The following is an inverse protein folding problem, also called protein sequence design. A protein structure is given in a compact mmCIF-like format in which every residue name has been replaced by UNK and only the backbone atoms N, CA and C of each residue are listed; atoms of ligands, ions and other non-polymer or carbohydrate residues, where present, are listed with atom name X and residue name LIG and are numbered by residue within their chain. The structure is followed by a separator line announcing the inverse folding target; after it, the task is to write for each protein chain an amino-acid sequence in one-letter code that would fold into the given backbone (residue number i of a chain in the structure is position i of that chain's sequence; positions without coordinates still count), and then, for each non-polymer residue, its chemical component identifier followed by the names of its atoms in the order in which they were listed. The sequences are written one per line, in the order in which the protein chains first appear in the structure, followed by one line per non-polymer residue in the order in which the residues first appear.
data_IF_744169893258
#
_entry.id   IF_744169893258
#
_cell.length_a   1.000
_cell.length_b   1.000
_cell.length_c   1.000
_cell.angle_alpha   90.00
_cell.angle_beta   90.00
_cell.angle_gamma   90.00
#
_symmetry.space_group_name_H-M   'P 1'
#
loop_
_entity.id
_entity.type
_entity.pdbx_description
1 polymer ?
#
# COMPACT_ATOMS: atom_id res chain seq x y z
N UNK A 1 42.44 -4.02 -31.24
CA UNK A 1 41.09 -4.20 -30.30
C UNK A 1 40.81 -5.83 -29.49
N UNK A 2 41.44 -6.70 -30.29
CA UNK A 2 41.46 -8.13 -29.04
C UNK A 2 42.07 -7.46 -27.55
N UNK A 3 43.55 -7.01 -27.85
CA UNK A 3 43.55 -6.33 -26.28
C UNK A 3 43.18 -5.67 -25.64
N UNK A 4 42.35 -4.39 -25.99
CA UNK A 4 41.35 -3.68 -24.99
C UNK A 4 40.18 -4.91 -24.32
N UNK A 5 39.67 -5.28 -25.10
CA UNK A 5 39.06 -6.53 -25.06
C UNK A 5 39.12 -7.41 -23.55
N UNK A 6 40.16 -7.97 -23.57
CA UNK A 6 40.92 -8.76 -22.36
C UNK A 6 41.02 -7.80 -21.70
N UNK A 7 41.98 -6.63 -21.42
CA UNK A 7 41.96 -5.61 -20.23
C UNK A 7 40.38 -5.06 -19.56
N UNK A 8 39.65 -4.84 -19.96
CA UNK A 8 38.08 -4.34 -20.16
C UNK A 8 37.69 -6.18 -19.30
N UNK A 9 37.62 -7.01 -19.47
CA UNK A 9 37.53 -8.24 -19.29
C UNK A 9 38.14 -8.75 -18.11
N UNK A 10 39.38 -8.16 -17.86
CA UNK A 10 40.26 -8.29 -16.89
C UNK A 10 39.74 -7.41 -15.20
N UNK A 11 39.74 -6.29 -16.24
CA UNK A 11 39.10 -4.93 -14.50
C UNK A 11 37.67 -5.71 -14.07
N UNK A 12 36.98 -5.77 -15.20
CA UNK A 12 35.76 -6.43 -14.56
C UNK A 12 35.32 -7.60 -13.79
N UNK A 13 35.88 -8.70 -13.78
CA UNK A 13 36.46 -9.60 -12.73
C UNK A 13 37.00 -9.08 -11.34
N UNK A 14 37.92 -8.38 -11.42
CA UNK A 14 38.77 -7.62 -10.25
C UNK A 14 37.35 -6.81 -9.40
N UNK A 15 37.22 -5.91 -10.24
CA UNK A 15 36.63 -4.93 -9.72
C UNK A 15 35.09 -5.78 -9.06
N UNK A 16 34.63 -6.31 -9.44
CA UNK A 16 33.18 -7.19 -9.19
C UNK A 16 33.29 -8.21 -7.63
N UNK A 17 34.53 -8.62 -7.60
CA UNK A 17 35.44 -9.25 -6.72
C UNK A 17 35.46 -8.50 -5.53
N UNK A 18 36.19 -7.07 -5.39
CA UNK A 18 35.92 -6.06 -4.29
C UNK A 18 35.25 -5.54 -3.94
N UNK A 19 34.16 -5.22 -4.97
CA UNK A 19 32.51 -4.72 -4.65
C UNK A 19 31.52 -5.76 -3.97
N UNK A 20 32.06 -6.85 -4.25
CA UNK A 20 31.31 -8.11 -3.31
C UNK A 20 31.94 -8.19 -1.67
N UNK A 21 33.54 -8.09 -1.53
CA UNK A 21 33.60 -7.91 -0.48
C UNK A 21 33.84 -6.99 0.30
N UNK A 22 33.43 -5.81 -0.21
CA UNK A 22 33.22 -4.59 0.37
C UNK A 22 31.43 -4.45 0.96
N UNK A 23 30.97 -4.98 -0.02
CA UNK A 23 29.21 -5.48 0.40
C UNK A 23 28.92 -6.13 1.52
N UNK A 24 29.81 -7.54 1.44
CA UNK A 24 30.00 -8.11 2.70
C UNK A 24 30.56 -7.95 3.67
N UNK A 25 31.09 -6.87 3.88
CA UNK A 25 31.81 -6.36 4.96
C UNK A 25 30.77 -5.37 5.46
N UNK A 26 30.10 -4.50 4.89
CA UNK A 26 28.95 -3.90 5.37
C UNK A 26 27.83 -4.32 5.85
N UNK A 27 27.65 -5.61 5.42
CA UNK A 27 26.09 -6.41 6.13
C UNK A 27 26.77 -6.97 7.29
N UNK A 28 27.91 -6.86 7.25
CA UNK A 28 28.40 -7.88 8.43
C UNK A 28 28.19 -6.86 9.59
N UNK A 29 28.64 -5.36 9.13
CA UNK A 29 28.54 -4.48 10.03
C UNK A 29 27.18 -4.01 11.00
N UNK A 30 26.20 -5.01 10.64
CA UNK A 30 25.11 -4.51 10.84
C UNK A 30 24.22 -3.01 10.05
N UNK A 31 24.54 -3.11 9.22
CA UNK A 31 24.03 -2.04 8.44
C UNK A 31 22.75 -2.64 7.60
N UNK A 32 21.47 -1.83 8.02
CA UNK A 32 20.33 -2.05 7.02
C UNK A 32 20.89 -2.72 5.97
N UNK A 33 20.49 -4.19 5.35
CA UNK A 33 20.64 -4.70 3.74
C UNK A 33 20.41 -3.70 2.80
N UNK A 34 19.60 -2.98 2.77
CA UNK A 34 18.48 -2.21 1.84
C UNK A 34 19.68 -0.87 1.18
N UNK A 35 20.54 -0.40 2.45
CA UNK A 35 21.46 1.06 2.69
C UNK A 35 22.65 0.37 2.34
N UNK A 36 23.09 -0.96 2.40
CA UNK A 36 24.35 -1.74 1.56
C UNK A 36 24.24 -1.68 0.00
N UNK A 37 22.77 -2.34 -0.06
CA UNK A 37 22.80 -2.25 -1.55
C UNK A 37 22.42 -1.23 -2.47
N UNK A 38 21.94 -0.06 -1.73
CA UNK A 38 22.02 1.06 -2.12
C UNK A 38 23.00 1.42 -2.56
N UNK A 39 24.23 1.77 -1.75
CA UNK A 39 25.51 1.84 -1.59
C UNK A 39 26.28 1.22 -2.57
N UNK A 40 26.26 0.13 -2.84
CA UNK A 40 26.96 -0.74 -4.01
C UNK A 40 26.98 -0.21 -5.21
N UNK A 41 25.03 0.34 -5.16
CA UNK A 41 24.79 0.53 -6.77
C UNK A 41 25.09 2.31 -7.27
N UNK A 42 25.59 3.24 -6.11
CA UNK A 42 25.73 4.50 -6.04
C UNK A 42 26.98 4.15 -6.61
N UNK A 43 28.32 3.72 -5.92
CA UNK A 43 29.34 3.24 -5.93
C UNK A 43 30.08 2.62 -7.07
N UNK A 44 29.64 1.81 -7.83
CA UNK A 44 30.15 0.49 -8.87
C UNK A 44 29.85 1.53 -9.86
N UNK A 45 31.07 1.33 -11.30
CA UNK A 45 31.15 1.79 -12.09
C UNK A 45 30.13 0.79 -13.09
N UNK A 46 30.17 -0.60 -12.88
CA UNK A 46 29.86 -1.72 -13.73
C UNK A 46 28.24 -1.95 -13.77
N UNK A 47 27.76 -2.08 -15.16
CA UNK A 47 25.92 -1.92 -15.28
C UNK A 47 25.79 -3.01 -14.68
N UNK A 48 26.22 -4.26 -14.69
CA UNK A 48 25.61 -5.49 -14.40
C UNK A 48 25.18 -5.48 -12.43
N UNK A 49 26.74 -4.80 -12.31
CA UNK A 49 26.59 -4.61 -10.19
C UNK A 49 25.58 -3.66 -10.13
N UNK A 50 24.93 -2.81 -10.86
CA UNK A 50 23.97 -1.50 -10.31
C UNK A 50 22.51 -2.94 -11.11
N UNK A 51 22.43 -3.13 -12.07
CA UNK A 51 21.78 -4.08 -12.41
C UNK A 51 21.45 -5.24 -10.79
N UNK A 52 22.14 -6.08 -10.90
CA UNK A 52 22.01 -6.82 -9.58
C UNK A 52 21.98 -6.08 -8.19
N UNK A 53 22.39 -5.20 -7.85
CA UNK A 53 21.99 -4.38 -6.70
C UNK A 53 21.10 -4.03 -6.67
N UNK A 54 20.20 -2.96 -7.78
CA UNK A 54 19.21 -2.79 -7.87
C UNK A 54 17.61 -3.91 -7.82
N UNK A 55 18.10 -4.93 -8.39
CA UNK A 55 16.95 -6.45 -8.09
C UNK A 55 16.98 -6.48 -6.87
N UNK A 56 18.38 -6.48 -6.02
CA UNK A 56 18.34 -6.90 -4.60
C UNK A 56 17.49 -6.28 -3.68
N UNK A 57 17.69 -4.63 -4.06
CA UNK A 57 17.08 -3.52 -3.26
C UNK A 57 15.83 -4.16 -3.47
N UNK A 58 15.08 -4.24 -4.13
CA UNK A 58 13.55 -4.45 -4.79
C UNK A 58 13.35 -6.04 -4.09
N UNK A 59 14.07 -6.74 -3.91
CA UNK A 59 13.77 -8.08 -3.60
C UNK A 59 13.45 -7.61 -1.91
N UNK A 60 14.43 -7.15 -1.29
CA UNK A 60 13.96 -6.82 0.25
C UNK A 60 13.14 -6.54 0.89
N UNK A 61 12.64 -4.85 -0.26
CA UNK A 61 11.63 -4.43 -0.30
C UNK A 61 10.41 -5.30 -0.31
N UNK A 62 10.30 -6.42 -0.47
CA UNK A 62 9.15 -7.60 -0.93
C UNK A 62 9.43 -8.21 0.45
N UNK A 63 10.29 -8.93 1.05
CA UNK A 63 10.47 -9.60 1.73
C UNK A 63 9.65 -9.21 3.59
N UNK A 64 9.03 -8.42 3.67
CA UNK A 64 8.66 -7.26 4.32
C UNK A 64 6.79 -7.51 4.42
N UNK A 65 6.97 -7.53 3.02
CA UNK A 65 5.19 -7.64 3.19
C UNK A 65 4.07 -8.24 3.53
N UNK A 66 4.66 -9.62 3.74
CA UNK A 66 3.61 -10.75 4.45
C UNK A 66 3.44 -10.62 6.11
N UNK A 67 4.50 -11.06 6.75
CA UNK A 67 4.62 -10.52 8.30
C UNK A 67 4.11 -9.69 9.15
N UNK A 68 4.62 -8.56 8.64
CA UNK A 68 4.32 -7.35 9.13
C UNK A 68 2.82 -6.72 8.35
N UNK A 69 2.56 -6.97 7.57
CA UNK A 69 0.74 -6.72 6.97
C UNK A 69 -0.06 -7.87 7.78
N UNK A 70 0.30 -9.47 7.89
CA UNK A 70 -0.52 -9.92 8.52
C UNK A 70 -0.29 -10.10 10.60
N UNK A 71 0.51 -8.98 10.62
CA UNK A 71 1.13 -8.66 12.29
C UNK A 71 -0.69 -7.11 12.15
N UNK A 72 -0.29 -6.36 11.16
CA UNK A 72 -1.40 -4.97 11.06
C UNK A 72 -2.62 -5.80 11.07
N UNK A 73 -2.72 -6.53 9.89
CA UNK A 73 -3.66 -7.31 9.15
C UNK A 73 -4.64 -8.19 10.95
N UNK A 74 -3.74 -8.76 11.90
CA UNK A 74 -4.68 -9.63 13.19
C UNK A 74 -4.58 -7.83 13.66
N UNK A 75 -3.80 -6.93 14.22
CA UNK A 75 -4.03 -5.80 15.21
C UNK A 75 -5.71 -5.38 14.80
N UNK A 76 -6.07 -5.26 13.46
CA UNK A 76 -7.30 -4.43 12.65
C UNK A 76 -8.32 -5.44 12.57
N UNK A 77 -7.87 -7.03 12.80
CA UNK A 77 -9.29 -8.04 12.89
C UNK A 77 -9.32 -8.04 14.54
N UNK A 78 -8.97 -7.44 15.36
CA UNK A 78 -8.83 -7.49 16.72
C UNK A 78 -9.88 -6.50 16.92
N UNK A 79 -9.36 -5.42 16.74
CA UNK A 79 -10.47 -3.86 16.55
C UNK A 79 -12.07 -3.89 16.02
N UNK A 80 -11.82 -4.64 15.12
CA UNK A 80 -12.74 -5.08 14.02
C UNK A 80 -13.81 -5.98 14.49
N UNK A 81 -13.54 -7.15 15.36
CA UNK A 81 -14.37 -7.32 16.12
C UNK A 81 -14.93 -7.17 17.62
N UNK A 82 -13.86 -6.74 17.99
CA UNK A 82 -14.69 -5.41 18.81
C UNK A 82 -15.94 -4.62 18.25
N UNK A 83 -15.37 -4.05 17.34
CA UNK A 83 -16.59 -2.75 16.68
C UNK A 83 -18.04 -3.67 16.41
N UNK A 84 -17.68 -4.98 15.63
CA UNK A 84 -18.98 -6.18 15.27
C UNK A 84 -19.61 -6.13 16.35
N UNK A 85 -18.81 -6.11 17.68
CA UNK A 85 -19.58 -6.47 19.07
C UNK A 85 -20.42 -5.18 19.75
N UNK A 86 -19.84 -4.42 18.98
CA UNK A 86 -20.65 -2.63 19.24
C UNK A 86 -21.05 -2.37 18.67
N UNK A 87 -21.61 -2.83 17.16
CA UNK A 87 -22.19 -3.13 16.27
C UNK A 87 -24.22 -3.51 16.55
N UNK A 88 -23.65 -4.59 17.34
CA UNK A 88 -25.01 -5.00 17.57
C UNK A 88 -25.38 -4.12 18.65
N UNK A 89 -24.97 -3.18 19.31
CA UNK A 89 -25.35 -2.53 19.98
C UNK A 89 -25.59 -0.86 19.41
N UNK A 90 -25.55 -0.59 18.28
CA UNK A 90 -26.19 0.92 17.66
C UNK A 90 -27.55 0.45 16.99
N UNK A 91 -28.73 1.02 17.87
CA UNK A 91 -29.64 0.78 17.32
C UNK A 91 -29.21 1.47 15.32
N UNK A 92 -30.12 1.09 15.02
CA UNK A 92 -30.07 1.95 13.72
C UNK A 92 -30.76 3.30 13.72
N UNK A 93 -30.48 4.25 13.50
CA UNK A 93 -30.94 5.14 13.30
C UNK A 93 -32.17 5.40 12.60
N UNK A 94 -33.00 4.54 12.43
CA UNK A 94 -34.36 4.65 11.51
C UNK A 94 -34.43 6.10 11.64
N UNK A 95 -34.17 6.33 10.40
CA UNK A 95 -34.80 7.87 10.12
C UNK A 95 -36.18 7.96 9.36
N UNK A 96 -37.10 7.81 10.05
CA UNK A 96 -38.52 7.69 9.97
C UNK A 96 -39.15 8.93 9.57
N UNK A 97 -38.25 10.53 8.98
CA UNK A 97 -38.80 11.42 9.00
C UNK A 97 -38.63 11.42 7.25
N UNK A 98 -37.72 10.18 6.65
CA UNK A 98 -38.13 10.36 5.46
C UNK A 98 -39.24 9.68 4.53
N UNK A 99 -39.85 8.00 5.19
CA UNK A 99 -41.13 7.99 5.05
C UNK A 99 -41.81 8.81 5.48
N UNK A 100 -42.20 9.31 6.20
CA UNK A 100 -43.65 10.26 6.67
C UNK A 100 -43.37 11.35 6.18
N UNK A 101 -42.45 11.72 5.74
CA UNK A 101 -42.60 13.77 4.48
C UNK A 101 -42.95 12.98 3.19
N UNK A 102 -43.01 11.86 3.02
CA UNK A 102 -43.11 11.81 1.20
C UNK A 102 -44.06 11.12 1.55
N UNK A 103 -44.92 10.58 2.64
CA UNK A 103 -46.31 10.24 2.51
C UNK A 103 -47.04 11.33 2.73
N UNK A 104 -46.96 11.69 3.83
CA UNK A 104 -47.87 13.10 4.01
C UNK A 104 -48.31 14.27 3.25
N UNK A 105 -46.75 14.57 2.24
CA UNK A 105 -46.94 15.66 1.46
C UNK A 105 -47.94 15.33 0.45
N UNK A 106 -47.77 14.08 -0.40
CA UNK A 106 -49.09 13.75 -1.38
C UNK A 106 -50.46 13.79 -0.93
N UNK A 107 -50.49 13.25 0.04
CA UNK A 107 -51.92 13.57 1.10
C UNK A 107 -52.36 14.99 1.23
N UNK A 108 -51.61 15.44 1.83
CA UNK A 108 -51.92 16.97 1.67
C UNK A 108 -52.46 17.38 0.63
N UNK A 109 -51.46 17.30 -0.50
CA UNK A 109 -51.84 17.98 -1.92
C UNK A 109 -52.86 17.60 -2.76
N UNK A 110 -53.60 16.41 -2.27
CA UNK A 110 -54.80 15.97 -3.02
C UNK A 110 -56.00 16.49 -2.19
N UNK A 111 -55.68 16.22 -0.72
CA UNK A 111 -56.93 17.14 -0.03
C UNK A 111 -57.30 18.68 -0.18
N UNK A 112 -56.21 19.46 -0.13
CA UNK A 112 -56.26 21.06 -0.89
C UNK A 112 -56.98 20.81 -2.06
N UNK A 113 -56.82 19.90 -3.23
CA UNK A 113 -57.27 20.04 -4.58
C UNK A 113 -58.86 19.61 -5.00
N UNK A 114 -58.75 18.75 -3.88
CA UNK A 114 -60.68 18.40 -3.84
C UNK A 114 -61.03 19.19 -2.77
N UNK A 115 -60.38 19.58 -2.11
CA UNK A 115 -61.61 21.46 -1.24
C UNK A 115 -61.82 22.39 -2.35
N UNK A 116 -60.12 22.65 -3.32
CA UNK A 116 -60.28 23.64 -3.70
C UNK A 116 -61.39 23.71 -5.23
N UNK A 117 -61.52 22.13 -5.39
CA UNK A 117 -62.64 22.03 -7.00
C UNK A 117 -63.80 22.52 -5.91
N UNK A 118 -64.75 21.77 -5.31
CA UNK A 118 -65.51 22.09 -4.40
C UNK A 118 -66.17 23.15 -4.17
N UNK A 119 -65.23 24.27 -4.06
CA UNK A 119 -65.36 25.43 -3.46
C UNK A 119 -65.55 26.68 -5.15
N UNK A 120 -64.81 26.05 -6.14
CA UNK A 120 -65.11 26.40 -7.51
C UNK A 120 -66.20 26.43 -8.21
N UNK A 121 -67.03 24.75 -8.08
CA UNK A 121 -68.52 24.87 -8.69
C UNK A 121 -69.39 25.19 -7.94
#
# INVERSE_FOLDING_TARGET
MEDALAHIRQQTNNELSQEIADLHEQLQSGRPKKDAFKDLFERSNVLEIKLFAMTMIQAEQYRISASETLKAQAAKLHDEIKDLLAEEAQPEKINFVTPIVLFVTPLLFIALFVFSITNLI
#
